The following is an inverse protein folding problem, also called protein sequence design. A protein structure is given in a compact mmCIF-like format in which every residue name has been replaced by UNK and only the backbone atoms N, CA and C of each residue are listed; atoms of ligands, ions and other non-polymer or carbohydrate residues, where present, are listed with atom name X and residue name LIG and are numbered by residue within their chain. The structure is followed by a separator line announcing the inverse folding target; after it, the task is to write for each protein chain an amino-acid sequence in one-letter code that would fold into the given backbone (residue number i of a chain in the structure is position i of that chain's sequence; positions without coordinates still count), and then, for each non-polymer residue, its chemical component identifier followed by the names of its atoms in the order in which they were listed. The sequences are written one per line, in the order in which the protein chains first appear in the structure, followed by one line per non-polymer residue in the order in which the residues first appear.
data_IF_490221900740
#
_entry.id   IF_490221900740
#
_cell.length_a   1.000
_cell.length_b   1.000
_cell.length_c   1.000
_cell.angle_alpha   90.00
_cell.angle_beta   90.00
_cell.angle_gamma   90.00
#
_symmetry.space_group_name_H-M   'P 1'
#
loop_
_entity.id
_entity.type
_entity.pdbx_description
1 polymer ?
#
# COMPACT_ATOMS: atom_id res chain seq x y z
N UNK A 1 14.81 5.24 -21.79
CA UNK A 1 14.05 4.20 -21.26
C UNK A 1 13.79 4.01 -19.71
N UNK A 2 12.74 4.95 -19.06
CA UNK A 2 12.97 4.67 -17.88
C UNK A 2 12.36 2.87 -17.42
N UNK A 3 13.38 2.40 -16.58
CA UNK A 3 13.13 1.24 -15.91
C UNK A 3 12.06 1.95 -15.11
N UNK A 4 10.81 1.45 -15.08
CA UNK A 4 9.55 1.42 -14.20
C UNK A 4 9.75 0.54 -13.22
N UNK A 5 10.25 1.44 -12.17
CA UNK A 5 10.79 0.89 -10.41
C UNK A 5 9.59 0.09 -10.22
N UNK A 6 9.39 -1.61 -10.26
CA UNK A 6 8.22 -1.80 -9.57
C UNK A 6 8.38 -2.84 -8.16
N UNK A 7 8.22 -2.04 -7.05
CA UNK A 7 8.18 -2.17 -5.70
C UNK A 7 7.69 -3.36 -5.48
N UNK A 8 7.71 -4.24 -5.85
CA UNK A 8 6.65 -5.90 -5.92
C UNK A 8 7.81 -6.52 -4.56
N UNK A 9 8.82 -6.42 -4.28
CA UNK A 9 9.51 -7.59 -3.10
C UNK A 9 10.24 -6.58 -2.10
N UNK A 10 10.05 -7.36 -1.16
CA UNK A 10 9.79 -6.64 0.35
C UNK A 10 12.21 -6.18 0.26
N UNK A 11 12.37 -6.65 -0.38
CA UNK A 11 13.71 -6.55 -0.41
C UNK A 11 14.10 -5.41 -0.97
N UNK A 12 13.57 -4.90 -2.06
CA UNK A 12 13.76 -3.97 -2.54
C UNK A 12 13.35 -2.09 -1.59
N UNK A 13 12.43 -2.75 -1.12
CA UNK A 13 12.20 -1.66 -0.02
C UNK A 13 12.50 -1.39 1.47
N UNK A 14 13.03 -3.02 2.06
CA UNK A 14 13.13 -2.84 3.46
C UNK A 14 14.00 -1.83 3.91
N UNK A 15 13.62 -1.06 5.03
CA UNK A 15 14.77 0.02 5.57
C UNK A 15 15.69 -0.84 5.68
N UNK A 16 16.03 -1.94 6.63
CA UNK A 16 17.32 -2.51 7.03
C UNK A 16 18.22 -2.62 5.77
N UNK A 17 17.85 -2.43 4.70
CA UNK A 17 18.88 -2.08 3.60
C UNK A 17 19.22 -1.03 3.07
N UNK A 18 18.63 -0.02 3.85
CA UNK A 18 18.57 1.21 3.17
C UNK A 18 18.90 2.54 4.12
N UNK A 19 20.32 2.99 4.43
CA UNK A 19 20.66 3.48 5.23
C UNK A 19 19.67 5.18 4.84
N UNK A 20 19.18 6.22 5.61
CA UNK A 20 18.55 7.25 5.93
C UNK A 20 19.10 8.20 7.11
N UNK A 21 19.01 9.26 6.72
CA UNK A 21 19.63 10.18 7.82
C UNK A 21 18.06 11.66 6.90
N UNK A 22 16.78 11.63 8.23
CA UNK A 22 16.06 12.34 7.37
C UNK A 22 16.39 14.03 8.19
N UNK A 23 17.68 14.56 8.45
CA UNK A 23 18.20 15.13 9.11
C UNK A 23 18.36 16.18 7.79
N UNK A 24 19.40 15.04 6.92
CA UNK A 24 19.99 15.38 5.88
C UNK A 24 19.08 15.48 4.59
N UNK A 25 18.19 14.92 4.69
CA UNK A 25 17.29 14.68 3.62
C UNK A 25 16.69 16.13 2.43
N UNK A 26 16.66 17.38 2.77
CA UNK A 26 16.20 18.91 1.99
C UNK A 26 17.69 18.86 1.38
N UNK A 27 18.82 19.05 2.12
CA UNK A 27 20.09 19.60 1.66
C UNK A 27 20.33 17.97 0.12
N UNK A 28 20.55 16.66 0.35
CA UNK A 28 20.26 16.38 -0.40
C UNK A 28 19.23 16.32 -1.95
N UNK A 29 18.40 16.24 -1.43
CA UNK A 29 17.04 16.91 -2.03
C UNK A 29 17.82 18.12 -3.00
N UNK A 30 17.97 19.27 -2.16
CA UNK A 30 17.96 20.07 -2.57
C UNK A 30 19.58 20.06 -4.06
N UNK A 31 20.61 19.25 -3.65
CA UNK A 31 21.44 18.82 -4.52
C UNK A 31 21.23 18.12 -5.75
N UNK A 32 20.01 17.22 -5.87
CA UNK A 32 19.66 16.11 -7.06
C UNK A 32 18.93 17.05 -7.95
N UNK A 33 17.88 18.24 -7.20
CA UNK A 33 16.64 18.88 -7.81
C UNK A 33 17.38 19.91 -9.34
N UNK A 34 16.52 19.33 -10.26
CA UNK A 34 16.45 20.64 -11.32
C UNK A 34 15.59 21.50 -11.13
N UNK A 35 16.06 21.91 -11.70
CA UNK A 35 14.80 23.75 -11.49
C UNK A 35 13.85 23.26 -11.49
N UNK A 36 13.31 23.38 -10.40
CA UNK A 36 11.23 23.09 -10.11
C UNK A 36 10.56 24.36 -10.62
N UNK A 37 9.45 23.64 -11.80
CA UNK A 37 8.83 24.31 -12.62
C UNK A 37 8.28 25.33 -11.37
N UNK A 38 7.67 26.42 -12.30
CA UNK A 38 6.65 27.41 -11.23
C UNK A 38 5.67 26.82 -11.25
N UNK A 39 4.64 27.21 -9.96
CA UNK A 39 3.97 27.22 -9.76
C UNK A 39 2.61 26.96 -10.77
N UNK A 40 1.95 26.03 -11.01
CA UNK A 40 0.43 25.86 -11.83
C UNK A 40 -0.63 26.98 -11.59
N UNK A 41 -1.03 27.66 -12.64
CA UNK A 41 -2.38 28.42 -12.14
C UNK A 41 -3.50 27.32 -11.17
N UNK A 42 -3.62 28.39 -10.18
CA UNK A 42 -5.05 27.55 -9.03
C UNK A 42 -6.12 26.75 -10.35
N UNK A 43 -6.79 25.89 -9.93
CA UNK A 43 -7.69 24.97 -10.42
C UNK A 43 -8.76 26.06 -10.60
N UNK A 44 -9.42 26.68 -9.59
CA UNK A 44 -10.25 27.84 -9.37
C UNK A 44 -10.48 28.95 -10.82
N UNK A 45 -9.19 28.99 -10.87
CA UNK A 45 -8.93 30.38 -11.92
C UNK A 45 -9.42 29.56 -13.09
N UNK A 46 -9.52 28.37 -13.59
CA UNK A 46 -10.12 28.10 -14.70
C UNK A 46 -11.77 27.86 -15.04
N UNK A 47 -12.12 28.90 -15.37
CA UNK A 47 -13.63 28.78 -16.07
C UNK A 47 -13.79 27.59 -16.91
N UNK A 48 -14.87 26.89 -16.99
CA UNK A 48 -14.93 25.75 -18.10
C UNK A 48 -14.55 26.13 -19.92
N UNK A 49 -14.90 27.55 -20.02
CA UNK A 49 -15.09 28.32 -20.82
C UNK A 49 -13.40 28.94 -21.42
N UNK A 50 -12.25 28.85 -20.99
CA UNK A 50 -10.92 29.59 -21.14
C UNK A 50 -10.35 28.68 -21.74
N UNK A 51 -10.15 28.53 -23.34
CA UNK A 51 -8.95 27.27 -24.15
C UNK A 51 -7.52 27.37 -23.22
N UNK A 52 -7.36 28.63 -23.19
CA UNK A 52 -6.14 29.21 -22.88
C UNK A 52 -6.04 28.98 -21.49
N UNK A 53 -6.34 29.27 -20.49
CA UNK A 53 -6.22 28.97 -18.94
C UNK A 53 -6.27 27.45 -18.74
N UNK A 54 -6.68 26.75 -20.13
CA UNK A 54 -7.15 24.94 -19.62
C UNK A 54 -5.34 24.74 -19.92
N UNK A 55 -5.08 25.17 -21.41
CA UNK A 55 -3.93 24.68 -22.30
C UNK A 55 -2.64 25.18 -21.11
N UNK A 56 -2.79 25.82 -20.21
CA UNK A 56 -1.67 26.93 -19.53
C UNK A 56 -1.78 26.07 -18.41
N UNK A 57 -2.75 25.06 -17.87
CA UNK A 57 -3.06 24.29 -16.61
C UNK A 57 -2.38 22.53 -17.31
N UNK A 58 -2.70 21.87 -18.70
CA UNK A 58 -2.07 21.37 -18.68
C UNK A 58 -0.40 20.87 -19.49
N UNK A 59 0.21 22.12 -19.70
CA UNK A 59 1.44 22.29 -19.62
C UNK A 59 2.29 22.45 -18.36
N UNK A 60 1.59 23.12 -17.04
CA UNK A 60 1.96 22.97 -16.08
C UNK A 60 2.14 21.57 -15.33
N UNK A 61 0.70 20.87 -15.47
CA UNK A 61 0.73 19.34 -14.76
C UNK A 61 1.73 18.34 -15.91
N UNK A 62 2.16 18.57 -16.73
CA UNK A 62 2.88 17.46 -17.93
C UNK A 62 4.48 18.13 -17.62
N UNK A 63 5.05 19.87 -17.23
CA UNK A 63 6.48 20.09 -16.60
C UNK A 63 6.30 19.67 -15.36
N UNK A 64 5.34 19.39 -14.52
CA UNK A 64 5.53 18.78 -13.14
C UNK A 64 5.70 17.08 -13.42
N UNK A 65 4.83 16.49 -13.89
CA UNK A 65 5.03 14.97 -14.13
C UNK A 65 6.85 14.59 -14.42
N UNK A 66 7.36 15.43 -15.49
CA UNK A 66 8.65 15.49 -15.84
C UNK A 66 9.52 16.25 -14.82
N UNK A 67 9.50 16.62 -13.99
CA UNK A 67 10.00 17.07 -13.14
C UNK A 67 9.86 16.14 -11.63
N UNK A 68 8.95 15.49 -11.62
CA UNK A 68 8.49 14.51 -10.48
C UNK A 68 9.16 13.85 -10.93
N UNK A 69 9.19 13.03 -12.21
CA UNK A 69 9.73 11.64 -12.63
C UNK A 69 11.07 11.75 -12.86
N UNK A 70 11.99 13.10 -12.87
CA UNK A 70 13.27 13.32 -12.92
C UNK A 70 13.36 12.90 -11.57
N UNK A 71 12.62 13.74 -10.36
CA UNK A 71 13.31 13.58 -8.94
C UNK A 71 12.98 12.07 -8.30
N UNK A 72 12.01 11.51 -8.90
CA UNK A 72 12.01 9.84 -8.71
C UNK A 72 13.29 9.13 -9.10
N UNK A 73 13.31 9.46 -10.22
CA UNK A 73 14.64 9.11 -10.69
C UNK A 73 16.24 9.40 -9.98
N UNK A 74 15.85 10.41 -9.33
CA UNK A 74 17.59 10.86 -8.80
C UNK A 74 17.63 10.04 -7.30
N UNK A 75 16.07 10.67 -6.87
CA UNK A 75 16.15 9.43 -5.30
C UNK A 75 16.66 8.04 -5.81
N UNK A 76 16.15 7.30 -6.44
CA UNK A 76 16.26 5.98 -6.60
C UNK A 76 17.61 5.68 -6.50
N UNK A 77 18.21 6.38 -7.29
CA UNK A 77 19.91 7.01 -7.55
C UNK A 77 20.73 6.99 -6.33
N UNK A 78 20.00 7.38 -5.48
CA UNK A 78 21.01 8.09 -4.25
C UNK A 78 20.44 7.20 -3.16
N UNK A 79 19.28 6.58 -2.70
CA UNK A 79 18.78 6.07 -1.75
C UNK A 79 18.05 4.36 -1.89
N UNK A 80 18.18 4.26 -3.41
CA UNK A 80 18.01 3.24 -3.45
C UNK A 80 16.72 2.72 -4.07
N UNK A 81 16.07 1.95 -4.58
CA UNK A 81 14.22 1.21 -4.98
C UNK A 81 13.46 1.86 -3.97
N UNK A 82 13.58 1.78 -2.76
CA UNK A 82 12.51 2.03 -1.76
C UNK A 82 12.10 3.33 -2.15
N UNK A 83 13.02 4.57 -2.38
CA UNK A 83 12.82 5.85 -2.76
C UNK A 83 12.08 6.31 -3.71
N UNK A 84 11.54 5.41 -4.58
CA UNK A 84 10.93 5.41 -5.38
C UNK A 84 8.96 5.95 -5.15
N UNK A 85 8.80 5.76 -3.63
CA UNK A 85 7.34 5.49 -3.40
C UNK A 85 7.19 6.88 -2.64
N UNK A 86 8.00 7.88 -2.62
CA UNK A 86 7.93 8.95 -1.88
C UNK A 86 6.94 9.92 -2.52
N UNK A 87 6.08 9.97 -3.42
CA UNK A 87 5.38 11.06 -4.32
C UNK A 87 3.85 9.70 -4.37
N UNK A 88 3.99 8.53 -3.53
CA UNK A 88 3.01 7.84 -3.47
C UNK A 88 2.27 7.68 -1.75
N UNK A 89 3.33 8.54 -1.01
CA UNK A 89 3.17 8.76 0.31
C UNK A 89 1.74 9.14 0.94
N UNK A 90 0.44 8.65 1.87
CA UNK A 90 -0.67 9.01 1.93
C UNK A 90 -0.70 10.40 2.48
N UNK A 91 -2.24 10.97 2.11
CA UNK A 91 -2.15 12.46 2.89
C UNK A 91 -1.73 13.01 2.07
N UNK A 92 -1.13 13.21 0.49
CA UNK A 92 -0.82 13.64 -0.74
C UNK A 92 -1.35 15.00 -0.33
N UNK A 93 -0.26 15.90 0.56
CA UNK A 93 -0.62 17.39 0.04
C UNK A 93 -0.14 17.32 -1.47
N UNK A 94 0.60 16.38 -2.29
CA UNK A 94 1.35 16.91 -3.46
C UNK A 94 0.89 15.12 -3.91
N UNK A 95 0.52 14.77 -5.11
CA UNK A 95 0.99 13.33 -5.75
C UNK A 95 1.73 13.44 -7.14
N UNK A 96 2.32 12.08 -7.64
CA UNK A 96 3.59 12.62 -8.50
C UNK A 96 2.62 13.10 -9.84
N UNK A 97 1.58 13.24 -10.12
CA UNK A 97 0.71 13.41 -11.34
C UNK A 97 -0.01 14.71 -10.83
N UNK A 98 0.31 15.35 -9.77
CA UNK A 98 -0.25 16.79 -9.04
C UNK A 98 0.70 17.53 -9.56
N UNK A 99 0.09 18.25 -10.20
CA UNK A 99 1.16 20.14 -10.88
C UNK A 99 1.40 20.66 -9.26
N UNK A 100 2.73 20.94 -9.75
CA UNK A 100 3.77 21.92 -8.24
C UNK A 100 2.57 23.06 -8.27
N UNK A 101 2.81 23.12 -6.97
CA UNK A 101 1.44 24.53 -6.98
C UNK A 101 2.56 25.60 -5.81
N UNK A 102 3.41 25.30 -5.11
CA UNK A 102 4.18 25.79 -3.90
C UNK A 102 5.50 26.53 -5.04
N UNK A 103 6.29 27.61 -4.55
CA UNK A 103 7.43 27.97 -4.89
C UNK A 103 8.24 26.71 -5.16
N UNK A 104 9.55 27.03 -5.39
CA UNK A 104 10.39 26.12 -6.20
C UNK A 104 11.46 25.59 -4.26
N UNK A 105 11.08 26.37 -3.65
CA UNK A 105 11.90 26.24 -1.99
C UNK A 105 11.16 25.08 -1.85
N UNK A 106 9.75 25.42 -0.95
CA UNK A 106 8.67 24.59 -0.38
C UNK A 106 8.73 23.57 -1.25
N UNK A 107 8.62 23.74 -2.60
CA UNK A 107 8.59 22.36 -3.20
C UNK A 107 9.67 21.41 -2.90
N UNK A 108 10.96 21.58 -2.93
CA UNK A 108 12.45 20.87 -2.58
C UNK A 108 11.81 20.18 -0.58
N UNK A 109 11.19 21.16 0.12
CA UNK A 109 10.92 21.00 1.89
C UNK A 109 9.95 19.86 1.53
N UNK A 110 8.44 19.64 0.40
CA UNK A 110 7.43 19.10 0.71
C UNK A 110 8.00 17.49 0.23
N UNK A 111 9.13 17.53 -0.87
CA UNK A 111 9.36 16.31 -1.58
C UNK A 111 10.14 15.41 -0.13
N UNK A 112 11.04 16.30 0.62
CA UNK A 112 11.59 15.73 1.71
C UNK A 112 10.76 15.20 2.94
N UNK A 113 9.82 15.69 2.98
CA UNK A 113 8.86 15.55 3.91
C UNK A 113 7.85 14.22 3.63
N UNK A 114 7.44 14.13 2.17
CA UNK A 114 6.85 13.02 1.60
C UNK A 114 7.99 11.95 1.79
N UNK A 115 9.25 11.95 1.29
CA UNK A 115 10.13 10.91 1.46
C UNK A 115 10.35 10.41 2.95
N UNK A 116 10.61 11.17 3.91
CA UNK A 116 10.48 10.86 5.53
C UNK A 116 9.23 10.39 5.68
N UNK A 117 8.26 10.57 5.31
CA UNK A 117 7.02 9.72 5.45
C UNK A 117 6.49 8.70 5.01
N UNK A 118 7.38 8.48 3.95
CA UNK A 118 7.00 7.10 2.86
C UNK A 118 8.41 5.89 3.91
N UNK A 119 9.50 6.66 4.75
CA UNK A 119 9.95 5.99 5.23
C UNK A 119 9.85 5.31 6.68
N UNK A 120 9.11 6.19 6.77
CA UNK A 120 8.47 6.20 8.56
C UNK A 120 7.28 4.44 8.30
N UNK A 121 6.80 4.75 7.26
CA UNK A 121 5.90 3.70 6.70
C UNK A 121 6.40 2.14 6.82
N UNK A 122 7.54 2.01 5.93
CA UNK A 122 8.12 1.05 5.76
C UNK A 122 9.11 0.70 6.91
N UNK A 123 9.38 1.40 7.65
CA UNK A 123 9.55 0.87 9.14
C UNK A 123 8.75 0.45 10.21
N UNK A 124 7.42 1.23 10.10
CA UNK A 124 6.58 0.59 10.83
C UNK A 124 5.61 -0.94 10.02
N UNK A 125 6.11 -0.63 8.49
CA UNK A 125 5.54 -2.43 8.09
C UNK A 125 7.06 -3.35 8.69
N UNK A 126 8.06 -2.74 8.63
CA UNK A 126 9.36 -3.99 8.69
C UNK A 126 8.95 -4.49 10.12
N UNK A 127 8.91 -3.00 11.36
CA UNK A 127 8.29 -3.73 12.79
C UNK A 127 7.09 -4.97 12.54
N UNK A 128 6.26 -4.51 11.89
CA UNK A 128 4.88 -5.46 11.68
C UNK A 128 5.69 -6.94 11.30
N UNK A 129 6.59 -7.14 9.95
CA UNK A 129 6.57 -8.28 9.44
C UNK A 129 7.80 -9.01 10.52
N UNK A 130 8.32 -8.42 11.57
CA UNK A 130 9.43 -8.76 12.66
C UNK A 130 8.81 -9.52 13.66
N UNK A 131 7.36 -9.03 13.82
CA UNK A 131 6.63 -10.24 14.48
C UNK A 131 5.68 -11.05 13.96
N UNK A 132 5.26 -10.68 12.63
CA UNK A 132 4.54 -11.59 11.74
C UNK A 132 5.02 -13.09 11.42
N UNK A 133 6.37 -12.60 10.91
CA UNK A 133 7.08 -14.01 9.97
C UNK A 133 7.61 -14.43 10.63
N UNK A 134 7.96 -14.71 12.22
CA UNK A 134 8.42 -15.79 13.32
C UNK A 134 7.26 -16.32 13.34
N UNK A 135 6.09 -16.08 13.05
CA UNK A 135 4.73 -16.97 14.13
C UNK A 135 4.19 -17.75 12.73
N UNK A 136 4.37 -17.35 11.40
CA UNK A 136 4.05 -17.91 10.15
C UNK A 136 5.21 -19.34 10.52
N UNK A 137 6.39 -19.35 10.45
CA UNK A 137 7.71 -20.22 10.21
C UNK A 137 7.33 -21.32 12.16
N UNK A 138 7.01 -20.60 13.01
CA UNK A 138 6.45 -21.45 14.48
C UNK A 138 4.91 -22.40 14.24
N UNK A 139 4.30 -22.06 13.55
CA UNK A 139 3.04 -22.91 13.13
C UNK A 139 3.20 -24.79 12.68
N UNK A 140 3.29 -25.13 14.04
CA UNK A 140 2.78 -26.59 14.54
C UNK A 140 2.20 -27.21 13.45
N UNK A 141 1.50 -27.69 12.59
CA UNK A 141 0.23 -28.17 11.78
C UNK A 141 -0.37 -27.16 10.77
N UNK A 142 -0.87 -27.63 9.86
CA UNK A 142 -1.15 -27.17 8.86
C UNK A 142 -3.06 -25.88 9.14
N UNK A 143 -3.50 -26.22 10.19
CA UNK A 143 -4.68 -25.39 10.44
C UNK A 143 -4.12 -24.56 11.09
N UNK A 144 -2.89 -24.43 12.22
CA UNK A 144 -2.21 -23.61 12.53
C UNK A 144 -1.67 -22.71 11.85
N UNK A 145 -1.06 -23.19 10.76
CA UNK A 145 -0.60 -23.01 9.28
C UNK A 145 -1.59 -21.21 8.95
N UNK A 146 -2.35 -21.81 8.43
CA UNK A 146 -3.72 -21.23 7.96
C UNK A 146 -4.06 -20.03 8.73
N UNK A 147 -4.25 -20.03 9.84
CA UNK A 147 -4.78 -19.14 11.20
C UNK A 147 -3.64 -18.11 11.31
N UNK A 148 -2.32 -18.75 11.47
CA UNK A 148 -1.46 -17.65 11.50
C UNK A 148 -0.95 -16.81 10.09
N UNK A 149 -1.42 -17.60 9.34
CA UNK A 149 -1.23 -16.68 7.77
C UNK A 149 -2.64 -15.65 7.98
N UNK A 150 -4.06 -16.19 8.16
CA UNK A 150 -5.21 -15.65 8.25
C UNK A 150 -5.51 -14.19 9.19
N UNK A 151 -4.23 -14.19 10.20
CA UNK A 151 -4.24 -13.72 11.44
C UNK A 151 -3.04 -12.26 10.82
N UNK A 152 -2.11 -13.03 10.55
CA UNK A 152 -0.84 -12.10 9.81
C UNK A 152 -1.50 -10.99 8.35
N UNK A 153 -2.31 -11.26 7.70
CA UNK A 153 -3.29 -11.39 6.30
C UNK A 153 -4.08 -10.02 6.76
N UNK A 154 -5.09 -9.99 8.10
CA UNK A 154 -5.99 -9.12 8.62
C UNK A 154 -5.63 -8.16 8.99
N UNK A 155 -4.28 -8.42 10.13
CA UNK A 155 -3.46 -6.91 10.59
C UNK A 155 -2.76 -6.40 9.79
N UNK A 156 -2.26 -6.54 8.86
CA UNK A 156 -1.95 -6.06 7.75
C UNK A 156 -2.58 -5.51 6.57
N UNK A 157 -3.74 -5.76 6.68
CA UNK A 157 -4.88 -5.07 5.64
C UNK A 157 -5.25 -4.20 6.38
N UNK A 158 -6.08 -4.32 8.00
CA UNK A 158 -6.57 -3.38 9.14
C UNK A 158 -5.33 -2.51 8.87
N UNK A 159 -3.88 -2.28 9.07
CA UNK A 159 -2.98 -1.46 9.50
C UNK A 159 -2.70 -0.59 7.84
N UNK A 160 -2.90 -0.63 6.95
CA UNK A 160 -3.31 -0.77 5.74
C UNK A 160 -3.76 0.23 5.43
N UNK A 161 -5.38 0.02 5.41
CA UNK A 161 -6.51 0.75 5.13
C UNK A 161 -6.58 1.74 6.07
N UNK A 162 -6.49 1.53 7.33
CA UNK A 162 -6.22 2.54 8.30
C UNK A 162 -5.46 3.70 8.20
N UNK A 163 -4.18 2.79 7.72
CA UNK A 163 -3.06 3.79 6.92
C UNK A 163 -3.82 5.02 5.86
N UNK A 164 -4.18 4.36 4.83
CA UNK A 164 -4.73 4.86 3.56
C UNK A 164 -5.88 5.62 3.75
N UNK A 165 -6.73 5.72 5.11
CA UNK A 165 -8.11 6.31 4.59
C UNK A 165 -9.25 6.33 3.74
N UNK A 166 -10.07 6.75 3.23
CA UNK A 166 -11.08 7.08 2.60
C UNK A 166 -10.29 7.56 0.97
N UNK A 167 -9.25 7.63 1.04
CA UNK A 167 -8.57 7.13 -0.62
C UNK A 167 -8.65 6.37 -1.64
N UNK A 168 -8.89 6.45 -3.28
CA UNK A 168 -9.30 5.91 -4.25
C UNK A 168 -8.08 4.50 -4.55
N UNK A 169 -7.28 4.63 -3.77
CA UNK A 169 -5.84 4.26 -3.88
C UNK A 169 -5.86 2.49 -2.87
N UNK A 170 -7.28 2.34 -2.04
CA UNK A 170 -6.42 1.48 -1.28
C UNK A 170 -6.03 0.06 -1.46
N UNK A 171 -6.86 -0.34 -2.63
CA UNK A 171 -6.54 -1.97 -3.86
C UNK A 171 -5.53 -2.22 -3.80
N UNK A 172 -4.40 -0.73 -4.32
CA UNK A 172 -3.22 -0.88 -4.97
C UNK A 172 -2.46 -0.56 -3.95
N UNK A 173 -2.71 -0.28 -2.12
CA UNK A 173 -1.79 -0.39 -1.45
C UNK A 173 -1.76 -1.78 -0.83
N UNK A 174 -3.32 -2.76 -0.60
CA UNK A 174 -3.12 -3.74 -0.48
C UNK A 174 -2.46 -4.94 -0.84
N UNK A 175 -2.71 -4.54 -1.96
CA UNK A 175 -1.95 -5.21 -3.40
C UNK A 175 -0.67 -5.79 -2.99
N UNK A 176 0.38 -4.59 -2.53
CA UNK A 176 1.43 -4.26 -2.97
C UNK A 176 1.96 -4.48 -1.25
N UNK A 177 1.42 -4.56 -0.08
CA UNK A 177 2.08 -4.81 0.96
C UNK A 177 1.80 -6.50 1.19
N UNK A 178 0.51 -6.97 0.67
CA UNK A 178 0.61 -8.57 0.62
C UNK A 178 1.79 -9.38 -0.14
N UNK A 179 1.69 -8.54 -1.48
CA UNK A 179 2.56 -9.16 -2.12
C UNK A 179 4.46 -9.12 -1.52
N UNK A 180 4.47 -8.06 -0.68
CA UNK A 180 5.52 -7.89 -0.11
C UNK A 180 5.61 -8.72 1.28
N UNK A 181 4.34 -9.38 2.12
CA UNK A 181 4.62 -10.30 3.38
C UNK A 181 4.80 -11.53 2.80
N UNK A 182 4.24 -11.82 1.53
CA UNK A 182 4.07 -13.13 0.40
C UNK A 182 5.98 -13.29 -0.01
N UNK A 183 6.43 -12.62 -0.28
CA UNK A 183 7.88 -12.30 -0.49
C UNK A 183 8.91 -12.63 0.55
N UNK A 184 8.38 -11.80 1.18
CA UNK A 184 9.19 -11.94 2.84
C UNK A 184 8.98 -13.52 3.69
N UNK A 185 8.18 -13.87 3.41
CA UNK A 185 7.96 -14.96 3.70
C UNK A 185 8.38 -16.09 2.99
N UNK A 186 9.23 -15.92 1.94
CA UNK A 186 10.14 -16.69 0.82
C UNK A 186 8.99 -17.25 -0.55
N UNK A 187 7.84 -16.96 -0.62
CA UNK A 187 7.12 -17.15 -2.08
C UNK A 187 7.55 -16.62 -2.91
N UNK A 188 7.64 -17.04 -4.17
CA UNK A 188 8.29 -16.01 -6.05
C UNK A 188 7.58 -15.19 -5.66
N UNK A 189 7.86 -14.11 -6.44
CA UNK A 189 6.87 -12.65 -6.43
C UNK A 189 5.77 -13.34 -7.51
N UNK A 190 6.22 -13.94 -8.87
CA UNK A 190 4.94 -13.89 -10.06
C UNK A 190 3.94 -15.24 -9.39
N UNK A 191 4.03 -15.72 -8.03
CA UNK A 191 3.20 -16.88 -7.52
C UNK A 191 2.25 -15.43 -6.48
N UNK A 192 3.52 -15.01 -5.52
CA UNK A 192 2.64 -13.71 -4.58
C UNK A 192 1.73 -12.94 -5.60
N UNK A 193 2.02 -11.98 -6.60
CA UNK A 193 1.08 -11.44 -7.18
C UNK A 193 -0.05 -11.90 -7.73
N UNK A 194 -0.03 -12.99 -8.50
CA UNK A 194 -0.98 -13.97 -8.32
C UNK A 194 -1.97 -14.51 -7.66
N UNK A 195 -1.25 -14.59 -6.41
CA UNK A 195 -2.38 -15.38 -5.35
C UNK A 195 -3.02 -13.64 -4.72
N UNK A 196 -2.50 -12.57 -4.58
CA UNK A 196 -2.67 -11.46 -4.08
C UNK A 196 -4.39 -11.04 -5.02
N UNK A 197 -3.96 -10.72 -6.22
CA UNK A 197 -5.02 -10.47 -7.26
C UNK A 197 -6.14 -10.94 -7.30
N UNK A 198 -5.77 -13.08 -7.10
CA UNK A 198 -7.24 -13.65 -6.91
C UNK A 198 -8.16 -13.42 -5.53
N UNK A 199 -7.26 -13.02 -4.54
CA UNK A 199 -7.78 -13.05 -3.68
C UNK A 199 -8.63 -11.17 -3.08
N UNK A 200 -8.03 -10.62 -3.85
CA UNK A 200 -8.66 -9.38 -3.66
C UNK A 200 -9.94 -8.80 -4.86
N UNK A 201 -9.40 -9.60 -5.97
CA UNK A 201 -10.38 -10.12 -7.33
C UNK A 201 -11.07 -9.17 -7.77
N UNK A 202 -11.80 -9.27 -8.50
CA UNK A 202 -12.53 -8.09 -9.43
C UNK A 202 -13.77 -7.47 -8.84
N UNK A 203 -14.58 -7.96 -7.62
CA UNK A 203 -15.10 -7.15 -6.66
C UNK A 203 -14.77 -6.03 -6.43
N UNK A 204 -13.37 -5.69 -6.29
CA UNK A 204 -13.10 -4.16 -5.44
C UNK A 204 -12.53 -3.29 -6.95
N UNK A 205 -12.24 -3.49 -8.34
CA UNK A 205 -12.01 -2.75 -9.36
C UNK A 205 -13.10 -1.59 -8.99
N UNK A 206 -13.81 -1.29 -8.59
CA UNK A 206 -14.96 -0.06 -8.18
C UNK A 206 -14.70 -0.28 -6.96
N UNK A 207 -14.66 1.79 -6.26
CA UNK A 207 -14.75 1.98 -5.06
C UNK A 207 -15.31 1.53 -4.45
N UNK A 208 -15.31 0.94 -3.43
CA UNK A 208 -15.86 0.19 -2.43
C UNK A 208 -14.81 0.62 -0.66
N UNK A 209 -15.72 0.94 0.13
CA UNK A 209 -14.72 0.87 1.62
C UNK A 209 -14.62 -0.46 1.92
N UNK A 210 -13.42 -0.83 2.22
CA UNK A 210 -13.42 -1.94 2.94
C UNK A 210 -14.34 -2.18 4.32
N UNK A 211 -15.02 -3.36 4.10
CA UNK A 211 -15.57 -3.61 5.84
C UNK A 211 -14.78 -4.43 6.27
N UNK A 212 -14.74 -4.62 7.56
CA UNK A 212 -14.09 -5.29 8.34
C UNK A 212 -14.75 -7.37 7.85
N UNK A 213 -15.97 -7.45 7.30
CA UNK A 213 -15.67 -8.27 6.16
C UNK A 213 -15.25 -8.57 5.52
N UNK A 214 -15.28 -8.13 4.59
CA UNK A 214 -14.60 -7.85 3.52
C UNK A 214 -12.44 -8.48 3.69
N UNK A 215 -12.45 -7.59 4.79
CA UNK A 215 -10.98 -7.51 5.46
C UNK A 215 -10.59 -9.68 5.82
N UNK A 216 -11.76 -10.27 6.69
CA UNK A 216 -11.54 -11.31 7.16
C UNK A 216 -11.68 -12.08 5.73
N UNK A 217 -12.57 -11.65 4.74
CA UNK A 217 -12.59 -12.86 3.39
C UNK A 217 -11.74 -12.90 2.72
N UNK A 218 -10.85 -11.89 2.68
CA UNK A 218 -9.27 -11.70 1.79
C UNK A 218 -8.70 -12.57 2.51
N UNK A 219 -8.45 -12.54 3.70
CA UNK A 219 -7.29 -12.87 4.70
C UNK A 219 -7.60 -14.33 4.67
N UNK A 220 -8.61 -14.75 4.83
CA UNK A 220 -8.94 -16.36 4.92
C UNK A 220 -8.96 -17.15 3.81
N UNK A 221 -9.21 -15.98 2.17
CA UNK A 221 -9.11 -17.13 0.77
C UNK A 221 -7.48 -16.93 0.83
N UNK A 222 -6.64 -15.96 0.87
CA UNK A 222 -5.76 -15.72 0.79
C UNK A 222 -4.77 -17.06 1.74
N UNK A 223 -4.90 -16.84 2.95
CA UNK A 223 -4.11 -17.78 3.78
C UNK A 223 -4.28 -19.40 3.56
N UNK A 224 -5.45 -19.80 2.86
CA UNK A 224 -5.64 -21.15 2.27
C UNK A 224 -4.98 -21.54 0.88
N UNK A 225 -4.73 -20.50 0.31
CA UNK A 225 -4.14 -20.42 -1.27
C UNK A 225 -2.48 -20.35 -1.07
N UNK A 226 -2.38 -19.74 -0.20
CA UNK A 226 -0.91 -19.75 0.12
C UNK A 226 -0.66 -21.10 1.04
N UNK A 227 -1.39 -21.50 1.59
CA UNK A 227 -0.88 -23.25 2.33
C UNK A 227 -0.78 -24.21 1.29
N UNK A 228 -1.92 -23.89 0.66
CA UNK A 228 -2.22 -24.91 -0.42
C UNK A 228 -3.83 -25.89 -0.29
N UNK A 229 -4.54 -26.61 -1.50
CA UNK A 229 -5.11 -27.49 -0.93
C UNK A 229 -4.79 -29.08 0.25
N UNK A 230 -4.59 -29.31 0.84
CA UNK A 230 -4.00 -31.16 0.98
C UNK A 230 -4.01 -31.79 -0.13
N UNK A 231 -3.38 -32.27 -0.45
CA UNK A 231 -3.40 -33.16 -1.57
C UNK A 231 -4.67 -34.59 -0.62
N UNK A 232 -5.81 -34.34 -0.93
CA UNK A 232 -6.87 -35.54 -0.19
C UNK A 232 -8.31 -34.75 0.21
N UNK A 233 -8.17 -33.40 0.18
CA UNK A 233 -9.56 -33.09 0.29
C UNK A 233 -10.52 -31.96 -0.34
N UNK A 234 -11.11 -32.75 -1.06
CA UNK A 234 -11.89 -32.21 -2.22
C UNK A 234 -13.16 -31.59 -0.97
N UNK A 235 -13.53 -30.79 -0.71
CA UNK A 235 -14.69 -29.98 0.22
C UNK A 235 -15.71 -30.22 -0.98
N UNK A 236 -16.60 -30.94 -0.99
CA UNK A 236 -17.90 -30.89 -2.10
C UNK A 236 -18.65 -29.61 -1.79
N UNK A 237 -19.50 -29.60 -2.69
CA UNK A 237 -20.33 -28.38 -2.96
C UNK A 237 -21.45 -28.66 -1.59
N UNK A 238 -21.64 -27.85 -0.75
CA UNK A 238 -22.54 -27.88 0.15
C UNK A 238 -21.73 -27.49 1.72
N UNK A 239 -20.93 -27.38 1.89
CA UNK A 239 -20.44 -26.85 3.51
C UNK A 239 -19.97 -25.40 3.98
N UNK A 240 -21.40 -24.66 3.47
CA UNK A 240 -21.12 -23.60 4.06
C UNK A 240 -22.40 -23.45 5.19
N UNK A 241 -22.50 -23.00 6.73
CA UNK A 241 -22.49 -22.86 8.08
C UNK A 241 -21.86 -23.67 9.02
N UNK A 242 -21.35 -22.61 9.72
CA UNK A 242 -22.32 -22.85 11.56
C UNK A 242 -21.10 -23.36 12.54
N UNK A 243 -20.32 -24.25 12.06
CA UNK A 243 -19.46 -24.61 12.85
C UNK A 243 -17.87 -24.10 13.13
N UNK A 244 -18.42 -22.66 14.06
CA UNK A 244 -17.32 -21.64 14.46
C UNK A 244 -17.42 -22.30 16.16
N UNK A 245 -15.96 -22.05 17.29
CA UNK A 245 -15.97 -22.12 18.38
C UNK A 245 -17.01 -20.85 18.81
N UNK A 246 -17.32 -21.03 19.93
CA UNK A 246 -18.46 -20.01 20.46
C UNK A 246 -17.93 -18.66 21.53
N UNK A 247 -16.52 -19.53 21.59
CA UNK A 247 -15.63 -18.68 22.74
C UNK A 247 -14.02 -18.83 21.75
N UNK A 248 -14.21 -17.33 21.79
CA UNK A 248 -12.62 -16.57 21.20
C UNK A 248 -11.87 -16.11 22.93
N UNK A 249 -10.64 -15.79 22.23
CA UNK A 249 -9.67 -15.42 23.36
C UNK A 249 -9.76 -14.15 23.86
N UNK A 250 -9.76 -14.15 25.19
CA UNK A 250 -10.45 -12.62 26.28
C UNK A 250 -9.28 -11.68 25.43
N UNK A 251 -10.39 -10.56 24.93
CA UNK A 251 -9.01 -9.60 24.46
C UNK A 251 -9.52 -8.95 22.38
N UNK A 252 -10.29 -9.67 21.56
CA UNK A 252 -10.67 -9.82 20.81
C UNK A 252 -11.53 -8.74 20.17
N UNK A 253 -11.87 -8.08 19.20
CA UNK A 253 -12.84 -6.85 18.95
C UNK A 253 -14.19 -7.45 18.28
N UNK A 254 -15.07 -7.79 19.30
CA UNK A 254 -16.38 -8.61 19.27
C UNK A 254 -17.23 -7.55 18.22
N UNK A 255 -16.94 -7.06 16.99
CA UNK A 255 -17.82 -6.05 16.18
C UNK A 255 -19.18 -6.82 15.59
N UNK A 256 -18.91 -8.45 15.60
CA UNK A 256 -19.96 -9.19 15.10
C UNK A 256 -21.00 -8.92 16.03
N UNK A 257 -20.80 -9.31 17.28
CA UNK A 257 -22.44 -9.27 18.09
C UNK A 257 -23.14 -8.37 18.47
N UNK A 258 -22.67 -7.21 17.92
CA UNK A 258 -23.50 -5.75 17.46
C UNK A 258 -24.59 -5.85 15.77
N UNK A 259 -23.56 -6.71 14.91
CA UNK A 259 -24.25 -6.43 13.88
C UNK A 259 -25.73 -7.39 13.40
N UNK A 260 -26.33 -8.80 14.55
CA UNK A 260 -27.31 -9.14 14.62
C UNK A 260 -28.78 -8.65 15.08
N UNK A 261 -28.47 -6.99 15.06
CA UNK A 261 -29.52 -6.66 15.91
C UNK A 261 -29.86 -5.06 14.60
N UNK A 262 -30.25 -5.74 13.58
CA UNK A 262 -31.34 -4.56 13.12
C UNK A 262 -32.28 -5.42 11.74
N UNK A 263 -33.49 -5.05 11.70
CA UNK A 263 -34.44 -5.86 11.39
C UNK A 263 -34.75 -5.21 10.40
N UNK A 264 -35.03 -5.11 8.66
CA UNK A 264 -35.68 -4.51 7.88
C UNK A 264 -36.77 -4.15 7.97
N UNK A 265 -36.63 -2.69 7.39
CA UNK A 265 -37.90 -2.17 7.18
C UNK A 265 -37.42 -0.99 5.97
#
# INVERSE_FOLDING_TARGET
MTSVVRLNRWAQVDPAAHPYDPAAAVDVIRRLARPVPPAAPAFPSLRPGDPVAWDAYRRACQQSLEWNTAMADALVREYGPWAFGWGMAPHVTWDRWAPVVTSPEETLVLVAQELTRWRRWLEGTADRFGRLLPSLRAAAGPGDTVAAWEAAITELLTATVAWVEDDDGWQGWCDRVLTWLLTAAGLPEERSATLVDRALGARFYGWVRLSAADVADIAEHLARDVVGPRDGAFAGPGQGGDDWPDTWPEGWPSWRATNRARPHS
#
